data_IF_119990063114
#
_entry.id   IF_119990063114
#
_cell.length_a   1.000
_cell.length_b   1.000
_cell.length_c   1.000
_cell.angle_alpha   90.00
_cell.angle_beta   90.00
_cell.angle_gamma   90.00
#
_symmetry.space_group_name_H-M   'P 1'
#
loop_
_entity.id
_entity.type
_entity.pdbx_description
1 polymer ?
#
# COMPACT_ATOMS: atom_id res chain seq x y z
N UNK A 1 -3.39 1.23 9.19
CA UNK A 1 -3.69 1.05 7.42
C UNK A 1 -2.49 0.19 7.36
N UNK A 2 -3.02 -1.14 7.07
CA UNK A 2 -1.72 -1.63 6.30
C UNK A 2 -1.12 -1.42 5.05
N UNK A 3 0.30 -0.95 4.32
CA UNK A 3 0.34 -1.05 3.12
C UNK A 3 -0.08 -2.07 2.37
N UNK A 4 0.06 -2.04 1.08
CA UNK A 4 -0.70 -2.83 0.22
C UNK A 4 0.29 -3.63 0.14
N UNK A 5 0.70 -5.33 -0.16
CA UNK A 5 1.86 -5.84 -0.66
C UNK A 5 1.18 -6.88 -1.75
N UNK A 6 1.72 -7.17 -2.55
CA UNK A 6 2.09 -7.77 -3.71
C UNK A 6 1.30 -9.09 -3.46
N UNK A 7 0.72 -10.23 -4.38
CA UNK A 7 0.33 -10.72 -4.11
C UNK A 7 1.17 -12.33 -4.47
N UNK A 8 1.96 -12.31 -5.32
CA UNK A 8 3.53 -12.45 -5.26
C UNK A 8 4.63 -12.69 -4.03
N UNK A 9 4.29 -11.25 -3.76
CA UNK A 9 5.43 -11.38 -2.07
C UNK A 9 4.31 -11.68 -1.06
N UNK A 10 3.18 -11.92 -1.15
CA UNK A 10 2.67 -12.78 -0.08
C UNK A 10 2.99 -14.02 -0.28
N UNK A 11 2.75 -14.60 -1.44
CA UNK A 11 2.94 -15.75 -1.23
C UNK A 11 4.18 -16.72 -1.29
N UNK A 12 4.80 -15.87 -1.23
CA UNK A 12 6.82 -16.26 -1.31
C UNK A 12 7.03 -15.77 0.47
N UNK A 13 5.90 -15.11 1.11
CA UNK A 13 6.20 -15.09 2.84
C UNK A 13 4.88 -15.73 3.54
N UNK A 14 4.26 -16.10 3.17
CA UNK A 14 3.29 -17.52 3.38
C UNK A 14 2.11 -16.39 3.83
N UNK A 15 1.86 -15.22 2.72
CA UNK A 15 0.72 -14.54 3.35
C UNK A 15 1.07 -12.61 3.44
N UNK A 16 0.36 -12.23 3.99
CA UNK A 16 0.59 -10.88 4.25
C UNK A 16 0.44 -10.46 5.67
N UNK A 17 2.35 -10.13 5.64
CA UNK A 17 3.10 -10.08 6.98
C UNK A 17 2.88 -8.98 7.22
N UNK A 18 2.31 -7.66 6.79
CA UNK A 18 1.97 -6.41 7.16
C UNK A 18 0.72 -6.51 7.76
N UNK A 19 -0.24 -6.75 7.58
CA UNK A 19 -1.80 -6.90 8.51
C UNK A 19 -1.59 -7.77 9.20
N UNK A 20 -1.10 -8.87 9.29
CA UNK A 20 -0.62 -9.80 10.48
C UNK A 20 -0.36 -8.85 11.77
N UNK A 21 0.94 -8.12 11.26
CA UNK A 21 1.99 -6.98 12.35
C UNK A 21 0.97 -5.95 12.58
N UNK A 22 0.35 -5.77 11.88
CA UNK A 22 -0.71 -4.78 12.30
C UNK A 22 -1.63 -5.18 13.27
N UNK A 23 -2.31 -6.22 12.99
CA UNK A 23 -3.47 -7.27 13.57
C UNK A 23 -3.01 -7.65 15.17
N UNK A 24 -1.56 -7.52 15.16
CA UNK A 24 -0.85 -8.01 16.17
C UNK A 24 -0.76 -6.88 17.41
N UNK A 25 -0.84 -5.40 17.14
CA UNK A 25 -0.55 -4.53 17.56
C UNK A 25 -1.75 -4.29 18.19
N UNK A 26 -2.98 -4.79 18.59
CA UNK A 26 -3.96 -4.33 19.33
C UNK A 26 -4.95 -2.87 18.77
N UNK A 27 -4.31 -2.56 17.72
CA UNK A 27 -5.05 -1.20 17.45
C UNK A 27 -6.36 -1.81 16.19
N UNK A 28 -7.30 -1.01 16.23
CA UNK A 28 -8.37 -1.31 14.78
C UNK A 28 -7.36 -1.23 13.42
N UNK A 29 -6.96 -2.48 13.12
CA UNK A 29 -6.75 -2.38 11.55
C UNK A 29 -7.79 -2.11 9.95
N UNK A 30 -7.47 -1.81 9.28
CA UNK A 30 -8.28 -1.55 8.37
C UNK A 30 -7.42 -1.55 6.93
N UNK A 31 -7.77 -3.05 6.39
CA UNK A 31 -6.72 -3.29 5.32
C UNK A 31 -7.73 -2.82 4.21
N UNK A 32 -7.81 -1.61 3.75
CA UNK A 32 -8.35 -0.88 2.64
C UNK A 32 -7.64 -0.34 1.27
N UNK A 33 -6.67 -0.66 1.87
CA UNK A 33 -5.63 -0.53 0.07
C UNK A 33 -4.94 -1.81 -0.32
N UNK A 34 -4.91 -1.92 -2.33
CA UNK A 34 -4.29 -3.08 -2.68
C UNK A 34 -3.23 -2.67 -3.98
N UNK A 35 -2.80 -3.15 -4.36
CA UNK A 35 -2.12 -2.84 -5.91
C UNK A 35 -3.37 -3.18 -6.58
N UNK A 36 -3.30 -2.41 -7.45
CA UNK A 36 -3.64 -2.34 -8.87
C UNK A 36 -3.99 -3.79 -9.93
N UNK A 37 -4.63 -4.34 -9.47
CA UNK A 37 -4.17 -6.01 -10.74
C UNK A 37 -3.76 -5.43 -12.30
N UNK A 38 -4.66 -4.66 -12.77
CA UNK A 38 -4.04 -4.25 -13.99
C UNK A 38 -2.69 -3.73 -13.97
N UNK A 39 -1.74 -3.34 -13.04
CA UNK A 39 -0.41 -3.42 -12.87
C UNK A 39 0.50 -3.99 -13.81
N UNK A 40 -0.01 -5.48 -13.78
CA UNK A 40 0.88 -6.48 -14.24
C UNK A 40 0.53 -6.19 -15.47
N UNK A 41 -0.41 -5.57 -16.62
CA UNK A 41 -1.06 -5.45 -17.85
C UNK A 41 0.16 -4.47 -18.45
N UNK A 42 0.76 -3.88 -17.71
CA UNK A 42 2.15 -2.66 -18.61
C UNK A 42 2.58 -3.35 -19.32
N UNK A 43 2.56 -4.28 -19.87
CA UNK A 43 3.04 -5.18 -20.92
C UNK A 43 2.91 -4.49 -22.56
N UNK A 44 3.63 -4.01 -23.11
CA UNK A 44 3.35 -3.35 -24.57
C UNK A 44 2.83 -1.97 -24.09
N UNK A 45 2.80 -1.31 -23.10
CA UNK A 45 2.71 0.21 -22.57
C UNK A 45 4.38 1.02 -22.64
N UNK A 46 4.88 2.32 -23.16
CA UNK A 46 5.25 3.15 -23.84
C UNK A 46 6.14 3.36 -22.22
N UNK A 47 7.55 3.56 -21.89
CA UNK A 47 8.00 3.72 -20.58
C UNK A 47 7.40 4.48 -20.23
N UNK A 48 6.78 5.76 -19.91
CA UNK A 48 5.84 6.77 -19.65
C UNK A 48 4.68 5.93 -19.17
N UNK A 49 4.23 5.59 -19.74
CA UNK A 49 2.54 4.96 -19.16
C UNK A 49 3.03 4.00 -18.13
N UNK A 50 3.92 3.19 -18.58
CA UNK A 50 4.38 2.22 -17.52
C UNK A 50 4.84 2.87 -16.30
N UNK A 51 5.28 4.10 -15.97
CA UNK A 51 5.65 5.06 -15.10
C UNK A 51 4.61 5.53 -14.13
N UNK A 52 3.20 6.15 -14.85
CA UNK A 52 2.10 6.16 -14.39
C UNK A 52 1.27 4.98 -13.85
N UNK A 53 0.99 3.82 -14.62
CA UNK A 53 0.71 2.82 -14.24
C UNK A 53 1.35 1.95 -12.80
N UNK A 54 2.57 2.20 -12.67
CA UNK A 54 3.42 2.10 -11.30
C UNK A 54 2.94 2.89 -10.40
N UNK A 55 2.65 3.96 -10.67
CA UNK A 55 2.83 5.42 -9.42
C UNK A 55 1.15 5.67 -9.47
N UNK A 56 0.24 4.76 -10.30
CA UNK A 56 -1.27 5.00 -9.47
C UNK A 56 -1.44 3.40 -9.36
N UNK A 57 -0.77 2.53 -9.18
CA UNK A 57 -0.98 0.89 -9.10
C UNK A 57 -1.81 0.49 -7.53
N UNK A 58 -2.33 1.51 -6.59
CA UNK A 58 -3.12 1.57 -5.47
C UNK A 58 -4.58 1.60 -5.58
N UNK A 59 -5.31 1.02 -5.23
CA UNK A 59 -7.02 1.08 -5.20
C UNK A 59 -7.39 1.20 -3.75
N UNK A 60 -7.86 1.87 -3.17
CA UNK A 60 -8.72 2.49 -2.33
C UNK A 60 -10.19 1.22 -2.55
N UNK A 61 -10.42 0.46 -0.95
CA UNK A 61 -11.49 -0.85 -1.10
C UNK A 61 -12.33 0.20 -0.56
N UNK A 62 -12.21 0.77 0.12
CA UNK A 62 -13.02 1.44 1.39
C UNK A 62 -12.11 2.59 2.15
N UNK A 63 -12.96 3.61 2.79
CA UNK A 63 -12.28 4.69 3.23
C UNK A 63 -12.14 4.31 4.64
N UNK A 64 -10.99 4.02 5.38
CA UNK A 64 -11.18 4.38 6.39
C UNK A 64 -11.56 5.37 7.70
N UNK A 65 -11.84 5.47 9.33
CA UNK A 65 -11.66 6.16 9.50
C UNK A 65 -10.50 7.19 9.98
N UNK A 66 -10.62 8.35 9.72
CA UNK A 66 -9.74 9.35 9.96
C UNK A 66 -9.40 9.98 11.24
N UNK A 67 -7.89 9.92 11.65
CA UNK A 67 -6.66 9.85 11.24
C UNK A 67 -6.45 8.17 10.99
N UNK A 68 -5.23 8.02 10.18
CA UNK A 68 -4.58 6.65 10.37
C UNK A 68 -3.39 6.72 10.24
N UNK A 69 -2.49 5.85 10.83
CA UNK A 69 -1.20 5.46 10.63
C UNK A 69 -1.17 4.40 9.14
N UNK A 70 -0.11 5.25 8.77
CA UNK A 70 0.34 3.60 7.17
C UNK A 70 1.24 2.82 8.14
N UNK A 71 1.55 1.54 7.87
CA UNK A 71 2.30 0.78 8.53
C UNK A 71 2.60 -0.06 7.18
N UNK A 72 3.81 0.26 7.00
CA UNK A 72 5.22 -1.06 5.65
C UNK A 72 6.14 -1.52 6.50
N UNK A 73 5.66 -3.06 5.62
CA UNK A 73 7.18 -3.37 5.98
C UNK A 73 8.78 -3.27 5.84
N UNK A 74 8.85 -3.03 4.50
CA UNK A 74 10.11 -2.59 3.82
C UNK A 74 9.72 -1.31 3.27
N UNK A 75 10.49 -0.07 3.51
CA UNK A 75 10.68 0.87 2.35
C UNK A 75 11.43 1.28 1.75
N UNK A 76 11.61 0.96 0.59
CA UNK A 76 12.72 0.94 -0.52
C UNK A 76 13.18 2.56 -0.97
N UNK A 77 12.41 2.48 -2.30
CA UNK A 77 11.98 3.94 -2.66
C UNK A 77 10.98 5.16 -2.26
N UNK A 78 10.05 4.19 -1.39
CA UNK A 78 9.03 4.90 -0.56
C UNK A 78 7.54 5.20 -1.78
N UNK A 79 7.96 4.31 -3.34
CA UNK A 79 7.08 4.34 -4.14
C UNK A 79 5.19 3.62 -3.32
N UNK A 80 5.68 3.12 -2.85
CA UNK A 80 4.17 2.46 -2.65
C UNK A 80 3.35 3.08 -1.34
N UNK A 81 4.56 3.92 -0.46
CA UNK A 81 4.23 4.27 0.40
C UNK A 81 3.17 5.94 0.24
N UNK A 82 3.91 6.35 -0.80
CA UNK A 82 3.80 7.50 -1.63
C UNK A 82 2.08 7.61 -2.42
N UNK A 83 2.12 6.41 -2.82
CA UNK A 83 1.55 6.12 -4.31
C UNK A 83 -0.15 5.98 -2.69
N UNK A 84 0.08 5.23 -1.91
CA UNK A 84 -0.87 4.94 -0.83
C UNK A 84 -1.57 6.43 0.32
N UNK A 85 -0.81 7.15 0.15
CA UNK A 85 -0.89 8.41 0.85
C UNK A 85 -1.25 9.08 0.14
N UNK A 86 -1.28 9.27 -1.05
CA UNK A 86 -2.18 9.85 -2.27
C UNK A 86 -3.69 9.43 -2.45
N UNK A 87 -3.94 8.12 -2.76
CA UNK A 87 -4.61 7.68 -2.50
C UNK A 87 -5.90 8.30 -1.21
N UNK A 88 -5.29 7.75 -0.12
CA UNK A 88 -5.91 8.10 1.35
C UNK A 88 -6.51 10.12 1.50
N UNK A 89 -5.52 10.51 1.08
CA UNK A 89 -5.69 11.97 1.06
C UNK A 89 -6.61 12.62 -0.05
N UNK A 90 -6.98 11.58 -1.16
CA UNK A 90 -7.76 11.85 -2.17
C UNK A 90 -9.45 11.87 -1.52
N UNK A 91 -8.97 10.70 -0.66
CA UNK A 91 -10.24 10.15 -0.28
C UNK A 91 -10.62 11.48 1.18
N UNK A 92 -10.11 11.96 1.71
CA UNK A 92 -10.14 12.96 2.50
C UNK A 92 -9.73 11.94 3.82
N UNK A 93 -9.06 11.45 3.78
CA UNK A 93 -8.34 10.45 5.08
C UNK A 93 -6.71 11.19 5.66
N UNK A 94 -6.62 11.62 6.79
CA UNK A 94 -5.51 12.10 7.16
C UNK A 94 -4.80 10.95 7.66
N UNK A 95 -3.68 11.45 7.28
CA UNK A 95 -2.37 9.75 7.28
C UNK A 95 -1.26 11.07 8.55
N UNK A 96 -1.53 10.26 9.59
CA UNK A 96 -0.69 10.98 11.25
C UNK A 96 0.73 10.78 10.88
N UNK A 97 0.85 9.28 9.84
CA UNK A 97 2.56 8.66 9.86
C UNK A 97 2.59 7.82 9.39
N UNK A 98 3.96 7.62 9.02
CA UNK A 98 4.34 6.23 8.51
C UNK A 98 4.90 5.35 9.44
N UNK A 99 4.86 4.27 9.14
CA UNK A 99 5.90 3.18 9.62
C UNK A 99 6.43 2.39 9.55
N UNK A 100 7.44 2.14 9.30
CA UNK A 100 8.14 1.30 8.56
C UNK A 100 9.07 0.28 9.42
N UNK A 101 9.00 -1.20 9.39
CA UNK A 101 9.78 -2.02 9.94
C UNK A 101 11.41 -1.62 9.40
N UNK A 102 10.98 -1.77 8.14
CA UNK A 102 12.72 -1.50 7.92
C UNK A 102 12.79 -0.58 7.12
N UNK A 103 13.69 -0.35 6.62
CA UNK A 103 14.36 1.36 5.54
C UNK A 103 15.56 0.58 4.69
N UNK A 104 15.45 0.23 3.49
CA UNK A 104 16.42 -0.49 2.87
C UNK A 104 16.99 0.42 1.31
#
# INVERSE_FOLDING_TARGET
VPAPTRARSARLRGGDTVTAVCASSGLSTVPCVQHRSSVRDSVGLDAAARRRNLAEGVDLLQVPPSPVLLVDDVVTTGATVEATCAVLFSAGVEVSGVLAVCAA
#
